data_IF_702471950411
#
_entry.id   IF_702471950411
#
_cell.length_a   1.000
_cell.length_b   1.000
_cell.length_c   1.000
_cell.angle_alpha   90.00
_cell.angle_beta   90.00
_cell.angle_gamma   90.00
#
_symmetry.space_group_name_H-M   'P 1'
#
loop_
_entity.id
_entity.type
_entity.pdbx_description
1 polymer ?
#
# COMPACT_ATOMS: atom_id res chain seq x y z
N UNK A 1 3.41 -15.25 -6.75
CA UNK A 1 2.47 -16.25 -6.65
C UNK A 1 2.18 -17.23 -8.17
N UNK A 2 2.69 -17.01 -9.41
CA UNK A 2 2.73 -17.59 -10.40
C UNK A 2 1.41 -17.48 -10.44
N UNK A 3 0.61 -16.72 -11.01
CA UNK A 3 -0.69 -16.90 -11.56
C UNK A 3 -0.92 -15.86 -12.41
N UNK A 4 -1.79 -15.74 -13.54
CA UNK A 4 -2.01 -14.90 -14.68
C UNK A 4 -2.76 -14.08 -14.59
N UNK A 5 -2.88 -12.72 -14.52
CA UNK A 5 -3.82 -11.70 -14.08
C UNK A 5 -3.92 -10.93 -15.07
N UNK A 6 -4.77 -9.89 -15.19
CA UNK A 6 -4.71 -8.74 -15.79
C UNK A 6 -5.17 -7.65 -15.04
N UNK A 7 -4.88 -5.90 -15.80
CA UNK A 7 -4.74 -5.02 -14.36
C UNK A 7 -5.80 -4.73 -15.43
N UNK A 8 -6.89 -3.94 -14.38
CA UNK A 8 -8.16 -3.26 -14.76
C UNK A 8 -7.58 -1.66 -13.96
N UNK A 9 -7.50 -0.52 -14.81
CA UNK A 9 -7.70 1.11 -14.37
C UNK A 9 -8.60 1.55 -13.84
N UNK A 10 -8.91 2.33 -12.67
CA UNK A 10 -10.21 2.67 -12.23
C UNK A 10 -9.96 3.81 -12.15
N UNK A 11 -10.50 4.84 -12.87
CA UNK A 11 -10.77 5.98 -11.97
C UNK A 11 -11.26 6.72 -11.11
N UNK A 12 -11.20 6.63 -9.86
CA UNK A 12 -11.96 7.23 -8.61
C UNK A 12 -11.06 8.07 -7.51
N UNK A 13 -11.90 8.91 -7.03
CA UNK A 13 -11.88 9.78 -6.33
C UNK A 13 -11.44 9.19 -4.97
N UNK A 14 -10.27 9.10 -4.35
CA UNK A 14 -9.59 8.57 -3.67
C UNK A 14 -10.04 9.38 -2.02
N UNK A 15 -11.46 9.62 -1.73
CA UNK A 15 -11.97 10.20 -0.55
C UNK A 15 -11.84 9.47 0.80
N UNK A 16 -11.79 10.13 1.87
CA UNK A 16 -12.27 9.19 3.03
C UNK A 16 -12.46 10.61 4.03
N UNK A 17 -12.84 10.21 5.54
CA UNK A 17 -13.26 10.39 6.42
C UNK A 17 -11.82 11.29 6.96
N UNK A 18 -11.24 12.12 7.65
CA UNK A 18 -9.83 12.60 8.45
C UNK A 18 -10.12 11.84 9.99
N UNK A 19 -11.68 11.77 10.48
CA UNK A 19 -11.64 11.06 11.59
C UNK A 19 -11.44 9.09 11.98
N UNK A 20 -11.08 8.67 10.60
CA UNK A 20 -11.22 7.42 10.97
C UNK A 20 -10.14 6.87 11.15
N UNK A 21 -9.51 5.59 11.48
CA UNK A 21 -8.17 5.31 11.92
C UNK A 21 -7.83 4.76 10.51
N UNK A 22 -6.14 4.27 10.72
CA UNK A 22 -5.65 3.96 9.51
C UNK A 22 -5.95 2.76 8.66
N UNK A 23 -6.58 1.91 9.63
CA UNK A 23 -7.27 0.66 9.68
C UNK A 23 -8.43 0.72 8.21
N UNK A 24 -9.25 1.54 8.83
CA UNK A 24 -10.57 1.86 8.21
C UNK A 24 -9.84 2.84 7.01
N UNK A 25 -9.47 3.69 6.86
CA UNK A 25 -8.82 3.99 5.69
C UNK A 25 -8.55 3.11 4.63
N UNK A 26 -7.67 2.46 4.90
CA UNK A 26 -7.13 1.55 3.99
C UNK A 26 -8.02 0.99 3.15
N UNK A 27 -8.95 0.23 4.31
CA UNK A 27 -10.62 -0.86 3.47
C UNK A 27 -10.87 -0.19 3.10
N UNK A 28 -11.06 0.92 3.32
CA UNK A 28 -12.74 1.82 2.81
C UNK A 28 -12.06 2.21 0.75
N UNK A 29 -10.33 2.48 0.74
CA UNK A 29 -9.80 2.94 -0.49
C UNK A 29 -9.46 1.88 -1.26
N UNK A 30 -9.29 0.39 -0.60
CA UNK A 30 -9.43 -0.66 -1.61
C UNK A 30 -10.42 -1.25 -1.64
N UNK A 31 -11.56 -1.05 -1.00
CA UNK A 31 -12.86 -1.18 -1.73
C UNK A 31 -13.29 -0.25 -2.56
N UNK A 32 -13.17 1.20 -2.62
CA UNK A 32 -13.38 2.26 -3.55
C UNK A 32 -13.05 1.67 -5.06
N UNK A 33 -12.00 1.36 -5.57
CA UNK A 33 -11.35 0.98 -6.46
C UNK A 33 -12.09 0.13 -6.95
N UNK A 34 -12.58 -1.11 -6.22
CA UNK A 34 -13.63 -1.57 -7.16
C UNK A 34 -14.72 -1.27 -7.76
N UNK A 35 -15.32 -0.05 -7.06
CA UNK A 35 -16.73 0.10 -6.97
C UNK A 35 -16.68 0.63 -8.94
N UNK A 36 -16.18 1.44 -9.13
CA UNK A 36 -16.67 1.50 -10.37
C UNK A 36 -16.68 0.12 -11.49
N UNK A 37 -16.14 -1.07 -11.04
CA UNK A 37 -15.85 -2.19 -11.96
C UNK A 37 -17.71 -3.41 -11.58
N UNK A 38 -18.49 -3.12 -12.66
CA UNK A 38 -19.70 -3.51 -13.20
C UNK A 38 -19.12 -5.63 -13.29
N UNK A 39 -19.01 -5.92 -11.67
CA UNK A 39 -18.59 -7.49 -11.91
C UNK A 39 -19.27 -8.24 -12.35
N UNK A 40 -21.05 -8.05 -12.42
CA UNK A 40 -21.97 -8.69 -12.68
C UNK A 40 -21.85 -9.18 -14.37
N UNK A 41 -20.65 -8.49 -15.43
CA UNK A 41 -20.67 -8.55 -16.99
C UNK A 41 -19.26 -9.66 -16.81
N UNK A 42 -18.79 -10.14 -16.13
CA UNK A 42 -17.43 -11.00 -15.71
C UNK A 42 -17.90 -12.17 -15.72
N UNK A 43 -16.80 -13.25 -16.06
CA UNK A 43 -16.86 -14.20 -15.63
C UNK A 43 -17.60 -14.58 -14.24
N UNK A 44 -18.53 -15.29 -13.57
CA UNK A 44 -18.48 -15.46 -11.72
C UNK A 44 -17.60 -16.17 -11.24
N UNK A 45 -16.56 -16.84 -12.32
CA UNK A 45 -15.21 -17.33 -11.52
C UNK A 45 -14.28 -15.99 -11.49
N UNK A 46 -14.55 -15.25 -12.41
CA UNK A 46 -13.45 -13.90 -12.08
C UNK A 46 -13.50 -13.14 -10.97
N UNK A 47 -11.90 -13.14 -10.11
CA UNK A 47 -11.60 -12.62 -9.24
C UNK A 47 -10.91 -11.19 -9.14
N UNK A 48 -11.41 -10.37 -8.16
CA UNK A 48 -10.89 -9.13 -8.16
C UNK A 48 -10.13 -8.63 -7.46
N UNK A 49 -9.02 -8.17 -7.55
CA UNK A 49 -8.36 -8.16 -6.21
C UNK A 49 -7.96 -6.35 -6.26
N UNK A 50 -7.82 -5.41 -5.19
CA UNK A 50 -7.71 -4.22 -5.13
C UNK A 50 -7.15 -4.07 -3.84
N UNK A 51 -5.96 -3.20 -3.63
CA UNK A 51 -5.20 -2.53 -2.31
C UNK A 51 -4.81 -1.28 -2.62
N UNK A 52 -5.15 -0.76 -0.98
CA UNK A 52 -3.91 0.53 -1.42
C UNK A 52 -3.67 0.97 0.04
N UNK A 53 -2.46 1.62 0.23
CA UNK A 53 -1.30 1.52 1.36
C UNK A 53 -1.10 2.96 1.60
N UNK A 54 -1.14 3.09 2.88
CA UNK A 54 -0.41 4.48 3.19
C UNK A 54 0.42 4.36 4.08
N UNK A 55 1.66 5.16 4.74
CA UNK A 55 2.25 5.38 5.39
C UNK A 55 1.89 6.30 6.64
N UNK A 56 2.37 5.97 8.06
CA UNK A 56 1.95 6.73 9.06
C UNK A 56 3.16 6.58 9.96
N UNK A 57 3.14 8.12 10.22
CA UNK A 57 4.58 8.24 11.06
C UNK A 57 3.77 9.29 12.39
N UNK A 58 4.54 9.25 13.70
CA UNK A 58 4.36 10.03 14.66
C UNK A 58 2.41 10.54 14.50
N UNK A 59 1.36 9.76 14.10
CA UNK A 59 0.10 9.77 14.24
C UNK A 59 -0.13 10.53 12.45
N UNK A 60 0.88 10.74 11.69
CA UNK A 60 0.23 11.94 10.53
C UNK A 60 0.47 10.45 9.68
N UNK A 61 -0.61 10.57 8.36
CA UNK A 61 -0.56 9.76 7.66
C UNK A 61 -0.14 10.87 6.51
N UNK A 62 0.77 10.11 5.67
CA UNK A 62 1.73 10.50 4.37
C UNK A 62 1.66 9.89 2.85
N UNK A 63 0.72 10.33 2.66
CA UNK A 63 0.58 9.94 0.91
C UNK A 63 1.50 10.00 0.04
N UNK A 64 1.03 9.94 -1.65
CA UNK A 64 2.22 10.23 -2.64
C UNK A 64 2.45 11.91 -2.11
N UNK A 65 3.89 11.66 -2.92
CA UNK A 65 4.11 13.55 -2.50
C UNK A 65 3.95 14.29 -4.01
N UNK A 66 3.94 15.39 -3.76
CA UNK A 66 3.26 16.57 -4.49
C UNK A 66 3.88 16.75 -5.75
N UNK A 67 5.71 17.07 -5.04
CA UNK A 67 6.99 17.56 -6.08
C UNK A 67 7.88 17.15 -4.88
N UNK A 68 9.19 17.24 -5.67
CA UNK A 68 10.94 16.76 -5.58
C UNK A 68 10.57 17.06 -3.73
N UNK A 69 10.34 18.94 -3.29
CA UNK A 69 10.64 19.12 -2.48
C UNK A 69 9.21 18.70 -1.17
N UNK A 70 8.12 18.19 -1.76
CA UNK A 70 7.31 17.12 -0.65
C UNK A 70 7.98 15.97 -0.12
N UNK A 71 8.20 14.96 -1.42
CA UNK A 71 9.50 13.89 -1.38
C UNK A 71 10.63 13.97 -0.11
N UNK A 72 11.42 15.43 -0.08
CA UNK A 72 12.34 15.61 0.62
C UNK A 72 11.58 15.51 1.93
N UNK A 73 10.94 16.58 2.10
CA UNK A 73 10.08 16.49 3.42
C UNK A 73 9.28 15.33 4.19
N UNK A 74 9.04 14.28 3.02
CA UNK A 74 8.39 12.97 3.64
C UNK A 74 9.41 12.05 4.14
N UNK A 75 10.84 12.15 3.34
CA UNK A 75 11.82 11.42 3.42
C UNK A 75 12.71 11.48 5.21
N UNK A 76 12.80 13.01 5.06
CA UNK A 76 13.21 13.83 6.08
C UNK A 76 12.24 13.43 7.50
N UNK A 77 10.56 13.27 7.69
CA UNK A 77 10.25 12.72 8.83
C UNK A 77 10.58 10.91 8.91
N UNK A 78 10.83 10.57 8.04
CA UNK A 78 10.64 9.33 8.21
C UNK A 78 12.19 8.87 8.18
N UNK A 79 13.28 9.79 8.14
CA UNK A 79 15.04 9.20 8.42
C UNK A 79 14.61 9.15 10.26
N UNK A 80 15.16 8.23 10.70
CA UNK A 80 15.62 7.73 11.80
C UNK A 80 14.27 7.56 12.96
N UNK A 81 13.45 7.87 12.49
CA UNK A 81 11.74 7.33 12.99
C UNK A 81 11.23 5.75 12.74
N UNK A 82 10.12 4.95 13.41
CA UNK A 82 9.63 4.39 13.04
C UNK A 82 8.22 4.81 12.82
N UNK A 83 8.24 3.83 11.53
CA UNK A 83 6.53 4.44 10.87
C UNK A 83 5.62 2.73 10.50
N UNK A 84 4.79 3.19 10.64
CA UNK A 84 3.34 2.34 10.19
C UNK A 84 2.90 1.93 8.73
N UNK A 85 3.63 1.06 8.12
CA UNK A 85 2.69 1.02 6.65
C UNK A 85 1.48 -0.04 6.47
N UNK A 86 0.23 0.71 6.62
CA UNK A 86 -1.02 0.06 6.51
C UNK A 86 -1.69 -0.44 4.96
N UNK A 87 -1.42 -1.57 4.84
CA UNK A 87 -2.30 -1.95 3.27
C UNK A 87 -3.71 -2.69 3.71
N UNK A 88 -4.52 -1.75 2.94
CA UNK A 88 -5.75 -2.51 2.74
C UNK A 88 -6.32 -3.62 1.53
N UNK A 89 -6.61 -4.01 1.78
CA UNK A 89 -7.11 -5.60 0.70
C UNK A 89 -8.56 -5.61 0.51
N UNK A 90 -9.00 -5.62 -0.53
CA UNK A 90 -10.15 -5.94 -0.63
C UNK A 90 -10.26 -7.20 -2.39
N UNK A 91 -10.71 -8.36 -1.98
CA UNK A 91 -10.63 -9.36 -2.80
C UNK A 91 -12.23 -9.56 -3.32
N UNK A 92 -12.70 -9.62 -4.00
CA UNK A 92 -14.43 -9.77 -4.31
C UNK A 92 -14.23 -10.60 -5.99
N UNK A 93 -15.69 -11.63 -5.93
CA UNK A 93 -16.05 -11.97 -6.96
C UNK A 93 -17.84 -11.45 -7.18
N UNK A 94 -18.29 -11.85 -7.92
CA UNK A 94 -19.55 -11.25 -8.54
C UNK A 94 -20.71 -11.48 -6.94
N UNK A 95 -19.93 -12.59 -6.69
CA UNK A 95 -21.17 -12.84 -5.58
C UNK A 95 -20.63 -12.36 -3.89
N UNK A 96 -19.52 -12.75 -3.47
CA UNK A 96 -18.72 -12.14 -2.32
C UNK A 96 -17.15 -11.46 -2.50
N UNK A 97 -17.46 -10.42 -1.41
CA UNK A 97 -16.34 -10.01 -1.39
C UNK A 97 -15.87 -9.53 0.24
N UNK A 98 -14.59 -10.15 0.81
CA UNK A 98 -13.79 -9.58 1.58
C UNK A 98 -12.79 -8.67 1.73
N UNK A 99 -12.82 -8.22 3.06
CA UNK A 99 -12.00 -6.68 3.05
C UNK A 99 -11.43 -7.06 4.23
N UNK A 100 -10.16 -6.88 4.15
CA UNK A 100 -8.96 -6.83 5.90
C UNK A 100 -7.69 -5.65 5.61
N UNK A 101 -7.16 -6.20 6.78
CA UNK A 101 -5.85 -5.16 6.37
C UNK A 101 -4.92 -5.69 6.81
N UNK A 102 -3.27 -5.14 6.74
CA UNK A 102 -2.20 -6.02 7.32
C UNK A 102 -1.58 -4.29 7.72
N UNK A 103 -1.04 -4.17 8.67
CA UNK A 103 -0.12 -3.51 9.77
C UNK A 103 2.10 -3.66 9.32
N UNK A 104 2.62 -3.37 8.97
CA UNK A 104 4.06 -3.61 8.85
C UNK A 104 4.64 -2.04 9.53
N UNK A 105 5.33 -2.29 10.77
CA UNK A 105 6.59 -1.06 11.12
C UNK A 105 7.69 -1.39 10.20
N UNK A 106 8.32 -0.35 9.73
CA UNK A 106 9.37 -0.20 9.48
C UNK A 106 10.37 1.12 9.80
N UNK A 107 11.70 0.45 10.28
CA UNK A 107 12.24 1.38 11.22
C UNK A 107 13.94 2.12 10.51
N UNK A 108 14.00 3.45 9.99
CA UNK A 108 14.82 3.88 9.41
C UNK A 108 15.67 3.82 10.64
N UNK A 109 17.16 3.85 9.78
CA UNK A 109 18.17 5.01 9.94
C UNK A 109 18.01 6.11 9.85
N UNK A 110 19.29 7.22 10.67
CA UNK A 110 19.53 8.41 9.90
C UNK A 110 19.56 8.63 8.54
N UNK A 111 18.98 9.47 7.66
CA UNK A 111 19.53 9.16 6.31
C UNK A 111 19.65 10.57 6.35
N UNK A 112 21.44 11.14 5.31
CA UNK A 112 21.96 12.06 5.41
C UNK A 112 20.90 12.81 4.03
N UNK A 113 21.24 14.00 4.17
CA UNK A 113 20.42 14.91 3.17
C UNK A 113 21.32 14.51 1.67
N UNK A 114 22.38 14.01 1.43
CA UNK A 114 22.95 13.71 -0.06
C UNK A 114 22.58 12.49 -0.15
N UNK A 115 21.70 11.58 0.66
CA UNK A 115 21.23 10.18 0.77
C UNK A 115 19.85 10.13 0.05
N UNK A 116 19.18 11.30 0.87
CA UNK A 116 17.75 11.31 -0.44
C UNK A 116 17.97 12.36 -1.02
N UNK A 117 18.75 12.86 -1.68
CA UNK A 117 18.35 13.42 -2.99
C UNK A 117 18.86 12.90 -3.56
N UNK A 118 19.94 12.22 -3.58
CA UNK A 118 20.66 10.92 -4.36
C UNK A 118 19.08 9.50 -4.98
N UNK A 119 18.72 9.52 -3.88
CA UNK A 119 17.37 8.45 -3.99
C UNK A 119 16.35 9.32 -4.84
N UNK A 120 16.25 10.53 -4.65
CA UNK A 120 14.85 10.84 -5.38
C UNK A 120 15.42 11.13 -6.56
N UNK A 121 16.29 11.77 -6.76
CA UNK A 121 16.57 12.15 -8.45
C UNK A 121 17.10 10.73 -8.81
N UNK A 122 17.64 9.58 -8.50
CA UNK A 122 17.34 8.60 -9.12
C UNK A 122 16.24 7.75 -9.49
N UNK A 123 15.37 7.61 -8.82
CA UNK A 123 14.40 6.70 -8.39
C UNK A 123 13.09 7.29 -8.59
N UNK A 124 12.91 8.44 -8.52
CA UNK A 124 11.68 9.43 -8.43
C UNK A 124 10.27 8.86 -7.77
N UNK A 125 10.92 8.80 -6.86
CA UNK A 125 9.78 8.13 -6.22
C UNK A 125 8.31 8.77 -5.92
N UNK A 126 8.05 9.47 -6.59
CA UNK A 126 6.49 10.17 -6.70
C UNK A 126 5.54 9.52 -6.53
N UNK A 127 4.99 8.02 -7.10
CA UNK A 127 4.02 7.65 -7.17
C UNK A 127 3.81 6.61 -5.52
N UNK A 128 4.80 6.49 -4.98
CA UNK A 128 4.77 5.84 -3.83
C UNK A 128 4.06 6.82 -2.52
N UNK A 129 3.38 6.36 -1.75
CA UNK A 129 3.30 6.52 -0.12
C UNK A 129 4.82 6.61 0.67
N UNK A 130 4.58 8.02 1.26
CA UNK A 130 5.87 7.93 1.83
C UNK A 130 7.07 8.83 0.94
N UNK A 131 6.94 8.31 -0.09
CA UNK A 131 8.35 8.65 -1.39
C UNK A 131 9.55 7.99 -0.97
N UNK A 132 9.07 6.24 -0.94
CA UNK A 132 10.04 5.28 -0.73
C UNK A 132 9.59 4.16 -1.15
N UNK A 133 10.38 3.36 -1.75
CA UNK A 133 10.16 1.87 -2.14
C UNK A 133 10.70 1.25 -1.25
N UNK A 134 10.27 -0.24 -0.52
CA UNK A 134 11.45 -0.97 0.19
C UNK A 134 12.26 -1.52 -0.73
N UNK A 135 12.22 -2.25 -2.04
CA UNK A 135 12.46 -2.71 -2.55
C UNK A 135 13.70 -1.80 -3.63
N UNK A 136 13.74 -0.83 -3.44
CA UNK A 136 14.36 0.18 -3.97
C UNK A 136 15.91 -0.11 -3.23
N UNK A 137 16.86 0.99 -3.60
CA UNK A 137 18.04 1.61 -3.31
C UNK A 137 18.01 1.86 -1.65
N UNK A 138 17.29 2.78 -1.15
CA UNK A 138 16.74 3.44 -0.17
C UNK A 138 16.63 2.21 0.88
N UNK A 139 15.80 1.32 0.45
CA UNK A 139 15.62 0.20 1.29
C UNK A 139 16.90 -1.02 1.52
N UNK A 140 17.87 -0.61 1.27
CA UNK A 140 18.84 -1.92 1.12
C UNK A 140 20.05 -0.65 2.55
N UNK A 141 20.00 0.55 2.57
CA UNK A 141 20.84 1.18 3.13
C UNK A 141 20.04 2.25 3.89
N UNK A 142 18.75 2.48 4.25
CA UNK A 142 18.33 3.37 5.24
C UNK A 142 17.37 2.54 6.11
N UNK A 143 16.65 1.69 5.31
CA UNK A 143 16.32 0.47 6.65
C UNK A 143 16.66 -0.29 7.02
N UNK A 144 16.76 -0.31 8.67
CA UNK A 144 17.51 -0.72 9.76
C UNK A 144 16.90 -2.29 10.20
N UNK A 145 15.30 -2.67 10.27
CA UNK A 145 13.87 -3.71 10.37
C UNK A 145 13.25 -2.76 10.41
N UNK A 146 12.44 -4.21 9.63
CA UNK A 146 10.84 -4.28 9.18
C UNK A 146 10.11 -5.37 9.79
N UNK A 147 9.35 -5.14 10.92
CA UNK A 147 8.74 -5.61 11.97
C UNK A 147 7.13 -6.05 11.41
N UNK A 148 6.66 -7.11 10.57
CA UNK A 148 5.99 -7.43 9.83
C UNK A 148 6.15 -8.28 8.97
N UNK A 149 5.45 -7.99 7.58
CA UNK A 149 5.40 -8.43 6.07
C UNK A 149 6.51 -7.06 5.29
N UNK A 150 7.20 -7.58 4.45
CA UNK A 150 7.79 -7.45 3.25
C UNK A 150 6.85 -6.95 2.11
N UNK A 151 6.08 -7.96 1.95
CA UNK A 151 5.33 -7.64 0.59
C UNK A 151 4.21 -6.54 1.28
N UNK A 152 3.96 -6.31 2.59
CA UNK A 152 2.66 -5.68 2.74
C UNK A 152 3.34 -4.42 2.52
N UNK A 153 4.71 -3.51 2.41
CA UNK A 153 5.40 -2.81 3.01
C UNK A 153 5.90 -2.22 1.23
N UNK A 154 6.08 -3.13 0.61
CA UNK A 154 5.92 -3.23 -1.10
C UNK A 154 4.72 -3.02 -1.68
N UNK A 155 3.10 -2.88 -1.07
CA UNK A 155 1.80 -2.57 -1.13
C UNK A 155 0.59 -3.49 -1.45
N UNK A 156 1.11 -4.96 -1.67
CA UNK A 156 0.28 -6.01 -1.64
C UNK A 156 0.76 -7.17 -0.68
N UNK A 157 -0.35 -7.30 0.27
CA UNK A 157 -0.28 -7.86 1.59
C UNK A 157 -0.25 -9.37 1.27
N UNK A 158 0.56 -10.37 0.76
CA UNK A 158 0.37 -11.37 -0.18
C UNK A 158 -0.23 -12.63 0.67
N UNK A 159 0.55 -12.37 2.00
CA UNK A 159 -0.04 -13.93 3.37
C UNK A 159 -1.39 -13.39 3.51
N UNK A 160 -2.17 -12.63 3.63
CA UNK A 160 -3.46 -12.21 3.63
C UNK A 160 -3.74 -12.48 2.32
N UNK A 161 -3.93 -12.05 1.11
CA UNK A 161 -4.29 -12.36 -0.27
C UNK A 161 -4.58 -13.63 -0.07
N UNK A 162 -3.67 -14.52 0.07
CA UNK A 162 -3.61 -16.35 0.44
C UNK A 162 -4.62 -16.62 1.12
N UNK A 163 -4.87 -15.96 2.43
CA UNK A 163 -5.94 -16.51 3.38
C UNK A 163 -7.20 -16.11 2.64
N UNK A 164 -7.34 -14.76 2.22
CA UNK A 164 -8.64 -14.78 1.84
C UNK A 164 -9.11 -15.35 0.40
N UNK A 165 -8.18 -15.59 -0.42
CA UNK A 165 -8.11 -17.05 -1.53
C UNK A 165 -8.89 -18.08 -0.77
N UNK A 166 -8.19 -18.45 0.55
CA UNK A 166 -8.34 -19.80 1.18
C UNK A 166 -9.86 -19.86 1.21
N UNK A 167 -10.19 -18.62 2.00
CA UNK A 167 -11.86 -18.81 2.34
C UNK A 167 -12.88 -18.34 1.55
N UNK A 168 -12.75 -18.07 0.47
CA UNK A 168 -13.57 -17.60 -0.65
C UNK A 168 -13.76 -19.11 -1.47
N UNK A 169 -12.68 -20.04 -1.59
CA UNK A 169 -12.75 -21.44 -1.92
C UNK A 169 -13.10 -22.37 -1.09
N UNK A 170 -13.83 -22.32 0.04
CA UNK A 170 -14.52 -23.08 1.33
C UNK A 170 -15.70 -22.76 1.00
N UNK A 171 -15.97 -21.35 0.50
CA UNK A 171 -17.64 -20.90 0.66
C UNK A 171 -17.94 -21.32 -0.93
N UNK A 172 -17.19 -21.41 -1.59
CA UNK A 172 -18.09 -22.10 -3.28
C UNK A 172 -18.38 -23.21 -3.32
#
# INVERSE_FOLDING_TARGET
MGVEFEILTTDVEETYDPSWSPEEIVMHLSKLKLSPIEMAQYDPKTLFIACDTIVVVDGEIIGKPKDKDDAVRMLNMLSGHTHTVYSGLTVATPQKQLTDYRATEVVFDTLSDDMIQYYIDTYKPFDKAGSYGVQEWIGYVGIREVRGSYYNVMGLPTRLLWTMLEELAVSS
#
